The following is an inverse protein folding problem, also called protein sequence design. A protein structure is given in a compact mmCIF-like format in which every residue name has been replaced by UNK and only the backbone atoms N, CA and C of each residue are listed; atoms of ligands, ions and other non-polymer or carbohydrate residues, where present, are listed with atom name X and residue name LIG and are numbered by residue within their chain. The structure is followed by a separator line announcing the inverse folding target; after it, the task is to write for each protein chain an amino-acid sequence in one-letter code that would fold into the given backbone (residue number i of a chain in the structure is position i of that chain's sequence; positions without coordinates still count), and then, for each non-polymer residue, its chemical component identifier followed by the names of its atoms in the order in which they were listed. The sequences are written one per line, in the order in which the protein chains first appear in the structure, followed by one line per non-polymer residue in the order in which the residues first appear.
data_IF_355327401669
#
_entry.id   IF_355327401669
#
_cell.length_a   1.000
_cell.length_b   1.000
_cell.length_c   1.000
_cell.angle_alpha   90.00
_cell.angle_beta   90.00
_cell.angle_gamma   90.00
#
_symmetry.space_group_name_H-M   'P 1'
#
loop_
_entity.id
_entity.type
_entity.pdbx_description
1 polymer ?
#
# COMPACT_ATOMS: atom_id res chain seq x y z
N UNK A 1 16.86 12.94 2.17
CA UNK A 1 16.43 11.60 2.31
C UNK A 1 17.37 10.90 3.52
N UNK A 2 16.22 11.12 4.57
CA UNK A 2 16.94 11.40 6.43
C UNK A 2 17.27 9.58 6.68
N UNK A 3 17.52 8.86 5.72
CA UNK A 3 18.25 7.51 6.48
C UNK A 3 19.12 6.78 6.18
N UNK A 4 19.76 6.08 6.42
CA UNK A 4 21.04 5.36 6.18
C UNK A 4 21.31 4.31 5.31
N UNK A 5 22.12 4.95 4.21
CA UNK A 5 22.55 3.25 3.15
C UNK A 5 23.97 2.88 2.77
N UNK A 6 23.55 1.72 2.99
CA UNK A 6 25.02 1.02 2.43
C UNK A 6 25.79 2.08 1.26
N UNK A 7 27.21 1.87 1.66
CA UNK A 7 27.93 2.47 0.20
C UNK A 7 27.61 1.74 -1.02
N UNK A 8 27.75 2.85 -1.93
CA UNK A 8 27.74 1.56 -2.89
C UNK A 8 28.72 0.42 -3.42
N UNK A 9 28.34 -0.69 -3.80
CA UNK A 9 29.62 -1.28 -4.33
C UNK A 9 30.04 -2.11 -2.83
N UNK A 10 28.78 -2.19 -1.71
CA UNK A 10 29.52 -2.92 -0.55
C UNK A 10 29.28 -4.00 -0.63
N UNK A 11 30.44 -4.91 -0.11
CA UNK A 11 30.22 -6.38 -0.38
C UNK A 11 29.04 -7.27 0.79
N UNK A 12 28.70 -6.74 1.74
CA UNK A 12 27.65 -6.92 2.47
C UNK A 12 26.20 -6.95 1.89
N UNK A 13 25.87 -6.43 0.97
CA UNK A 13 24.82 -6.52 0.12
C UNK A 13 24.28 -7.85 -0.10
N UNK A 14 25.54 -8.52 -0.96
CA UNK A 14 25.21 -10.15 -1.28
C UNK A 14 25.41 -10.61 0.30
N UNK A 15 25.79 -10.75 1.20
CA UNK A 15 25.31 -11.32 2.41
C UNK A 15 24.34 -10.94 2.67
N UNK A 16 24.18 -9.68 3.21
CA UNK A 16 22.54 -9.42 3.79
C UNK A 16 21.27 -10.07 2.99
N UNK A 17 21.25 -9.88 1.55
CA UNK A 17 20.41 -10.78 0.30
C UNK A 17 20.17 -12.19 0.58
N UNK A 18 21.48 -12.58 1.07
CA UNK A 18 21.01 -14.34 1.28
C UNK A 18 20.70 -14.44 2.70
N UNK A 19 21.23 -13.96 3.63
CA UNK A 19 20.64 -13.76 5.13
C UNK A 19 19.39 -13.70 5.36
N UNK A 20 18.63 -12.74 5.06
CA UNK A 20 17.28 -12.56 4.92
C UNK A 20 16.64 -13.10 3.36
N UNK A 21 17.20 -13.92 2.87
CA UNK A 21 16.30 -14.80 1.51
C UNK A 21 15.74 -13.64 0.42
N UNK A 22 16.42 -12.65 0.70
CA UNK A 22 15.92 -11.37 -0.30
C UNK A 22 15.55 -12.17 -2.02
N UNK A 23 14.59 -12.23 -2.56
CA UNK A 23 14.59 -12.29 -3.83
C UNK A 23 13.80 -11.70 -5.24
N UNK A 24 13.48 -10.37 -4.70
CA UNK A 24 13.15 -9.25 -5.38
C UNK A 24 13.07 -7.95 -4.36
N UNK A 25 12.68 -7.23 -5.17
CA UNK A 25 12.38 -5.72 -4.78
C UNK A 25 10.94 -5.28 -5.01
N UNK A 26 10.15 -4.14 -3.78
CA UNK A 26 10.90 -3.65 -2.49
C UNK A 26 10.98 -5.15 -1.66
N UNK A 27 12.14 -5.00 -0.53
CA UNK A 27 11.75 -5.64 0.41
C UNK A 27 12.04 -4.80 1.56
N UNK A 28 11.75 -5.43 2.77
CA UNK A 28 11.82 -4.36 4.23
C UNK A 28 11.68 -5.87 5.09
N UNK A 29 12.78 -5.63 5.82
CA UNK A 29 13.07 -6.28 7.06
C UNK A 29 13.31 -5.66 8.25
N UNK A 30 12.55 -6.01 9.46
CA UNK A 30 12.37 -5.07 10.73
C UNK A 30 13.30 -5.93 11.64
N UNK A 31 14.43 -4.89 12.42
CA UNK A 31 15.32 -5.69 13.36
C UNK A 31 15.08 -5.12 14.36
N UNK A 32 15.11 -5.36 15.81
CA UNK A 32 14.82 -5.06 16.89
C UNK A 32 15.91 -4.00 17.06
N UNK A 33 16.19 -3.33 18.02
CA UNK A 33 17.25 -2.53 19.12
C UNK A 33 18.27 -3.58 19.80
N UNK A 34 18.26 -5.02 19.89
CA UNK A 34 19.49 -5.94 20.22
C UNK A 34 19.83 -7.30 19.10
N UNK A 35 19.68 -6.25 17.58
CA UNK A 35 20.04 -6.89 16.36
C UNK A 35 19.24 -8.20 15.67
N UNK A 36 18.06 -8.66 16.73
CA UNK A 36 17.26 -9.54 16.36
C UNK A 36 16.63 -9.05 15.41
N UNK A 37 16.26 -10.33 14.32
CA UNK A 37 14.96 -9.98 13.56
C UNK A 37 13.59 -10.06 13.95
N UNK A 38 12.94 -8.93 14.05
CA UNK A 38 11.41 -9.11 14.32
C UNK A 38 10.69 -9.95 13.22
N UNK A 39 10.57 -9.29 12.03
CA UNK A 39 9.73 -10.03 11.22
C UNK A 39 10.56 -9.30 9.53
N UNK A 40 10.15 -10.05 8.98
CA UNK A 40 11.03 -10.43 7.31
C UNK A 40 9.60 -9.69 6.71
N UNK A 41 8.54 -9.54 6.82
CA UNK A 41 6.96 -9.36 6.48
C UNK A 41 6.83 -7.81 6.71
N UNK A 42 7.66 -7.39 6.91
CA UNK A 42 7.28 -5.65 7.65
C UNK A 42 6.82 -4.75 5.86
N UNK A 43 7.61 -5.31 5.25
CA UNK A 43 7.14 -4.59 3.60
C UNK A 43 5.63 -4.71 3.44
N UNK A 44 4.73 -6.14 3.69
CA UNK A 44 3.60 -5.99 3.59
C UNK A 44 2.61 -5.70 4.36
N UNK A 45 3.27 -5.24 5.94
CA UNK A 45 2.69 -4.80 7.18
C UNK A 45 2.16 -2.80 6.89
N UNK A 46 3.64 -3.02 6.47
CA UNK A 46 3.15 -1.16 5.55
C UNK A 46 2.54 -0.73 4.68
N UNK A 47 2.78 -2.27 3.70
CA UNK A 47 1.52 -1.39 2.58
C UNK A 47 0.14 -1.75 2.84
N UNK A 48 -0.45 -2.51 3.78
CA UNK A 48 -1.52 -2.59 4.28
C UNK A 48 -2.33 -1.88 5.19
N UNK A 49 -0.79 -1.14 6.91
CA UNK A 49 -1.56 -0.93 7.44
C UNK A 49 -0.76 0.45 7.70
N UNK A 50 0.44 1.27 6.67
CA UNK A 50 0.68 2.30 6.88
C UNK A 50 2.03 2.59 8.20
N UNK A 51 1.90 3.09 8.65
CA UNK A 51 2.61 3.78 10.17
C UNK A 51 2.20 2.92 11.19
N UNK A 52 1.06 2.53 10.81
CA UNK A 52 0.35 1.24 11.89
C UNK A 52 1.10 0.04 12.26
N UNK A 53 1.41 -0.17 11.07
CA UNK A 53 2.30 -1.73 11.13
C UNK A 53 3.27 -1.36 12.65
N UNK A 54 3.79 -0.47 12.89
CA UNK A 54 4.87 -0.57 13.95
C UNK A 54 4.01 -0.33 15.15
N UNK A 55 4.34 -1.14 16.28
CA UNK A 55 5.72 -1.48 16.18
C UNK A 55 6.07 -3.28 15.85
N UNK A 56 5.46 -4.04 15.30
CA UNK A 56 6.20 -4.76 14.69
C UNK A 56 5.98 -6.37 15.66
N UNK A 57 5.64 -5.92 16.50
CA UNK A 57 5.32 -6.81 17.50
C UNK A 57 4.08 -7.64 17.54
N UNK A 58 5.13 -9.22 17.97
CA UNK A 58 3.45 -10.11 17.59
C UNK A 58 1.93 -10.35 18.62
N UNK A 59 2.37 -9.33 19.26
CA UNK A 59 0.86 -8.86 20.12
C UNK A 59 0.42 -7.69 19.36
N UNK A 60 1.00 -6.71 19.07
CA UNK A 60 0.54 -5.92 18.09
C UNK A 60 -0.19 -6.08 16.40
N UNK A 61 0.71 -7.57 15.98
CA UNK A 61 0.06 -8.34 14.91
C UNK A 61 -0.96 -8.81 15.23
N UNK A 62 -0.99 -9.56 16.29
CA UNK A 62 -2.53 -10.47 16.21
C UNK A 62 -3.66 -9.37 16.73
N UNK A 63 -3.27 -8.01 17.09
CA UNK A 63 -4.62 -7.15 17.78
C UNK A 63 -5.08 -6.25 16.18
N UNK A 64 -4.04 -6.58 15.31
CA UNK A 64 -4.32 -5.95 13.79
C UNK A 64 -5.32 -7.06 13.11
N UNK A 65 -4.44 -8.44 13.10
CA UNK A 65 -4.85 -9.37 12.32
C UNK A 65 -6.38 -9.69 13.03
N UNK A 66 -6.75 -9.51 14.28
CA UNK A 66 -8.14 -9.69 14.93
C UNK A 66 -9.27 -8.62 14.25
N UNK A 67 -8.81 -7.71 14.44
CA UNK A 67 -9.29 -6.32 13.77
C UNK A 67 -9.54 -6.80 12.48
N UNK A 68 -8.84 -7.28 11.47
CA UNK A 68 -9.66 -7.34 10.00
C UNK A 68 -10.17 -8.63 9.63
N UNK A 69 -10.00 -9.92 10.52
CA UNK A 69 -11.18 -10.74 11.21
C UNK A 69 -12.88 -10.53 11.61
N UNK A 70 -12.64 -9.43 11.95
CA UNK A 70 -13.78 -8.88 13.22
C UNK A 70 -14.54 -8.36 11.56
N UNK A 71 -13.44 -7.14 10.70
CA UNK A 71 -14.47 -6.46 9.76
C UNK A 71 -15.03 -7.86 8.73
N UNK A 72 -14.05 -8.69 8.58
CA UNK A 72 -14.99 -9.61 7.44
C UNK A 72 -16.36 -10.44 8.31
N UNK A 73 -16.83 -10.09 9.07
CA UNK A 73 -18.17 -11.51 10.37
C UNK A 73 -19.48 -10.38 9.58
N UNK A 74 -19.17 -9.28 9.31
CA UNK A 74 -20.71 -8.69 8.66
C UNK A 74 -20.75 -8.68 7.07
N UNK A 75 -19.81 -10.02 6.50
CA UNK A 75 -19.51 -9.36 4.78
C UNK A 75 -20.03 -11.15 4.38
N UNK A 76 -20.97 -11.26 2.78
CA UNK A 76 -20.90 -12.77 2.71
C UNK A 76 -20.17 -12.94 2.34
N UNK A 77 -19.80 -14.67 2.60
CA UNK A 77 -18.40 -15.47 1.82
C UNK A 77 -18.65 -15.11 0.44
N UNK A 78 -19.89 -15.24 -0.16
CA UNK A 78 -19.90 -14.90 -2.20
C UNK A 78 -20.66 -14.30 -2.01
N UNK A 79 -20.25 -13.33 -3.13
CA UNK A 79 -21.19 -12.51 -3.99
C UNK A 79 -21.15 -12.51 -5.69
N UNK A 80 -22.36 -12.39 -5.92
CA UNK A 80 -22.24 -11.92 -7.26
C UNK A 80 -22.60 -10.28 -7.89
N UNK A 81 -21.46 -10.04 -9.05
CA UNK A 81 -21.71 -8.76 -8.92
C UNK A 81 -21.86 -8.62 -10.92
N UNK A 82 -22.42 -7.73 -10.79
CA UNK A 82 -22.74 -7.34 -12.39
C UNK A 82 -21.86 -6.82 -13.33
N UNK A 83 -20.25 -6.73 -13.02
CA UNK A 83 -19.14 -6.61 -13.44
C UNK A 83 -18.86 -7.77 -13.31
N UNK A 84 -18.88 -8.84 -12.85
CA UNK A 84 -18.37 -10.39 -13.36
C UNK A 84 -19.80 -11.28 -13.09
N UNK A 85 -21.00 -11.66 -13.69
CA UNK A 85 -21.83 -12.18 -13.19
C UNK A 85 -22.05 -13.69 -13.83
N UNK A 86 -20.49 -14.04 -14.59
CA UNK A 86 -20.25 -15.61 -14.84
C UNK A 86 -19.56 -15.99 -13.32
N UNK A 87 -18.74 -15.85 -12.60
CA UNK A 87 -18.55 -16.38 -11.27
C UNK A 87 -19.29 -15.80 -10.27
N UNK A 88 -19.27 -16.41 -9.21
CA UNK A 88 -19.75 -16.07 -7.75
C UNK A 88 -18.26 -15.99 -6.96
N UNK A 89 -17.82 -14.83 -6.88
CA UNK A 89 -16.44 -13.67 -6.19
C UNK A 89 -16.81 -14.64 -4.61
N UNK A 90 -15.21 -14.77 -4.19
CA UNK A 90 -15.45 -15.43 -2.99
C UNK A 90 -14.51 -14.31 -2.18
N UNK A 91 -15.05 -14.11 -0.59
CA UNK A 91 -14.39 -12.93 0.14
C UNK A 91 -12.74 -14.22 0.87
N UNK A 92 -11.71 -13.24 0.09
CA UNK A 92 -10.31 -14.20 0.49
C UNK A 92 -9.24 -12.89 1.02
N UNK A 93 -8.90 -13.41 1.96
CA UNK A 93 -7.38 -12.31 2.06
C UNK A 93 -6.52 -12.57 1.15
N UNK A 94 -6.60 -11.36 0.90
CA UNK A 94 -5.65 -10.68 0.00
C UNK A 94 -4.57 -9.48 0.95
N UNK A 95 -2.86 -9.93 1.17
CA UNK A 95 -2.41 -8.50 1.40
C UNK A 95 -2.62 -7.46 0.30
N UNK A 96 -2.19 -7.35 -0.89
CA UNK A 96 -2.70 -5.67 -1.53
C UNK A 96 -3.05 -6.64 -3.35
N UNK A 97 -3.68 -5.71 -3.60
CA UNK A 97 -4.48 -6.06 -5.15
C UNK A 97 -4.89 -5.12 -5.64
N UNK A 98 -5.21 -4.88 -6.93
CA UNK A 98 -6.06 -3.77 -7.52
C UNK A 98 -7.17 -3.93 -7.88
N UNK A 99 -8.04 -2.81 -7.56
CA UNK A 99 -9.66 -3.47 -7.73
C UNK A 99 -9.98 -3.16 -9.31
N UNK A 100 -10.33 -4.19 -9.52
CA UNK A 100 -10.95 -4.53 -11.48
C UNK A 100 -12.21 -3.58 -11.31
N UNK A 101 -12.96 -3.15 -10.09
CA UNK A 101 -14.48 -2.39 -10.41
C UNK A 101 -13.54 -0.69 -10.60
N UNK A 102 -12.83 -0.53 -9.55
CA UNK A 102 -11.99 0.95 -9.14
C UNK A 102 -11.13 1.44 -9.66
N UNK A 103 -10.24 0.18 -10.41
CA UNK A 103 -8.76 0.56 -10.67
C UNK A 103 -7.86 1.03 -9.11
N UNK A 104 -8.66 1.08 -8.04
CA UNK A 104 -7.89 1.45 -7.15
C UNK A 104 -7.22 0.02 -5.97
N UNK A 105 -5.50 0.45 -5.26
CA UNK A 105 -5.29 -0.58 -4.79
C UNK A 105 -5.87 -0.54 -3.66
N UNK A 106 -6.52 -1.99 -3.52
CA UNK A 106 -7.11 -2.68 -2.07
C UNK A 106 -6.26 -3.64 -1.23
N UNK A 107 -6.51 -3.32 0.04
CA UNK A 107 -5.78 -4.20 1.22
C UNK A 107 -6.64 -5.34 1.72
N UNK A 108 -6.06 -6.21 2.24
CA UNK A 108 -7.08 -6.73 3.22
C UNK A 108 -7.64 -7.86 2.93
N UNK A 109 -9.10 -7.25 2.57
CA UNK A 109 -9.89 -8.36 1.82
C UNK A 109 -10.56 -8.23 0.46
N UNK A 110 -10.73 -9.13 -0.31
CA UNK A 110 -10.84 -9.21 -1.63
C UNK A 110 -12.30 -10.30 -1.64
N UNK A 111 -13.06 -9.59 -2.64
CA UNK A 111 -14.17 -10.34 -3.40
C UNK A 111 -13.01 -11.37 -4.41
N UNK A 112 -12.78 -12.21 -4.66
CA UNK A 112 -12.14 -12.95 -5.52
C UNK A 112 -12.64 -13.88 -6.19
N UNK A 113 -12.49 -14.24 -7.61
CA UNK A 113 -13.13 -14.78 -8.39
C UNK A 113 -11.27 -15.98 -9.23
N UNK A 114 -10.82 -17.05 -8.94
CA UNK A 114 -9.80 -17.71 -9.10
C UNK A 114 -9.74 -18.01 -10.59
N UNK A 115 -10.56 -18.23 -11.28
CA UNK A 115 -10.93 -18.37 -12.41
C UNK A 115 -10.74 -17.29 -13.61
N UNK A 116 -11.09 -15.94 -13.33
CA UNK A 116 -10.67 -15.32 -13.84
C UNK A 116 -9.37 -14.18 -13.70
N UNK A 117 -9.18 -14.30 -12.27
CA UNK A 117 -8.34 -13.64 -11.66
C UNK A 117 -8.94 -12.01 -11.59
N UNK A 118 -9.96 -12.29 -11.27
CA UNK A 118 -10.82 -10.73 -10.87
C UNK A 118 -11.34 -10.50 -9.11
N UNK A 119 -10.62 -9.36 -8.89
CA UNK A 119 -10.37 -8.78 -7.41
C UNK A 119 -11.76 -7.54 -7.91
N UNK A 120 -12.72 -7.64 -6.89
CA UNK A 120 -13.13 -6.22 -6.12
C UNK A 120 -12.82 -6.16 -4.58
N UNK A 121 -12.57 -4.59 -4.26
CA UNK A 121 -12.99 -4.48 -3.01
C UNK A 121 -14.48 -4.56 -2.05
N UNK A 122 -14.21 -5.22 -0.77
CA UNK A 122 -15.72 -5.40 -0.10
C UNK A 122 -16.79 -4.83 -0.39
N UNK A 123 -16.50 -3.17 -0.83
CA UNK A 123 -17.29 -2.04 -0.71
C UNK A 123 -17.84 -1.86 -2.13
N UNK A 124 -16.96 -2.22 -3.09
CA UNK A 124 -17.46 -2.50 -4.83
C UNK A 124 -18.09 -3.62 -4.96
N UNK A 125 -17.91 -5.00 -4.31
CA UNK A 125 -18.86 -5.72 -4.42
C UNK A 125 -20.11 -5.85 -3.82
N UNK A 126 -19.89 -4.82 -2.55
CA UNK A 126 -21.54 -4.78 -1.48
C UNK A 126 -22.58 -3.76 -1.94
N UNK A 127 -21.35 -2.67 -2.47
CA UNK A 127 -22.31 -1.61 -2.45
C UNK A 127 -23.15 -0.77 -4.24
N UNK A 128 -23.99 -0.95 -4.46
CA UNK A 128 -24.48 -0.91 -5.81
C UNK A 128 -24.66 0.32 -6.05
N UNK A 129 -24.43 0.78 -7.19
CA UNK A 129 -23.46 1.78 -8.17
C UNK A 129 -23.86 3.08 -7.09
N UNK A 130 -22.94 4.17 -6.72
CA UNK A 130 -23.35 5.50 -6.66
C UNK A 130 -22.23 6.14 -8.03
N UNK A 131 -22.38 6.27 -9.14
CA UNK A 131 -22.09 7.45 -10.11
C UNK A 131 -21.91 8.44 -9.23
N UNK A 132 -21.09 9.15 -8.42
CA UNK A 132 -20.75 10.65 -8.62
C UNK A 132 -19.58 10.63 -9.36
N UNK A 133 -19.98 11.11 -10.78
CA UNK A 133 -19.09 11.99 -11.53
C UNK A 133 -17.85 13.10 -10.68
N UNK A 134 -16.91 12.16 -10.83
CA UNK A 134 -15.77 13.31 -10.19
C UNK A 134 -14.66 13.21 -11.73
N UNK A 135 -15.06 13.86 -12.82
CA UNK A 135 -13.91 14.09 -13.46
C UNK A 135 -12.56 14.73 -12.90
N UNK A 136 -11.73 14.40 -12.20
CA UNK A 136 -10.35 15.06 -12.67
C UNK A 136 -9.50 13.47 -13.11
N UNK A 137 -9.52 13.17 -14.05
CA UNK A 137 -7.81 12.57 -14.33
C UNK A 137 -7.51 14.23 -15.03
N UNK A 138 -6.02 14.57 -14.27
CA UNK A 138 -5.00 14.83 -15.02
C UNK A 138 -3.54 13.60 -14.73
N UNK A 139 -3.30 13.30 -15.68
CA UNK A 139 -1.92 12.60 -15.65
C UNK A 139 -0.85 14.52 -16.17
N UNK A 140 -0.20 14.70 -15.54
CA UNK A 140 1.39 15.64 -16.26
C UNK A 140 2.38 14.90 -15.21
N UNK A 141 3.21 14.15 -16.58
CA UNK A 141 4.27 14.18 -16.02
C UNK A 141 5.35 15.81 -16.71
N UNK A 142 5.97 16.25 -16.26
CA UNK A 142 6.51 17.79 -17.01
C UNK A 142 6.77 18.83 -16.24
N UNK A 143 7.70 18.65 -15.43
CA UNK A 143 8.98 19.93 -15.40
C UNK A 143 8.15 21.06 -15.50
N UNK A 144 8.00 22.29 -14.75
CA UNK A 144 7.62 23.07 -14.60
C UNK A 144 7.28 24.22 -13.59
N UNK A 145 8.11 24.61 -12.66
CA UNK A 145 7.69 25.89 -11.17
C UNK A 145 7.68 27.22 -11.82
N UNK A 146 6.30 27.17 -11.19
CA UNK A 146 6.12 28.66 -10.97
C UNK A 146 4.92 29.37 -9.62
N UNK A 147 5.47 29.13 -8.56
CA UNK A 147 4.88 29.30 -7.74
C UNK A 147 4.44 30.74 -7.77
N UNK A 148 2.89 31.00 -6.93
CA UNK A 148 2.42 32.20 -6.76
C UNK A 148 2.93 33.16 -6.12
N UNK A 149 3.41 34.04 -6.22
CA UNK A 149 3.83 35.56 -5.61
C UNK A 149 3.21 35.91 -4.23
N UNK A 150 3.67 35.73 -3.05
CA UNK A 150 3.08 36.08 -1.61
C UNK A 150 4.41 37.18 -1.57
N UNK A 151 3.46 38.23 -1.49
CA UNK A 151 3.99 39.80 -1.29
C UNK A 151 5.31 40.25 0.17
N UNK A 152 6.37 40.52 -0.43
CA UNK A 152 7.41 40.89 0.70
C UNK A 152 8.08 39.88 0.19
N UNK A 153 8.94 39.78 -0.77
CA UNK A 153 9.77 38.65 -1.11
C UNK A 153 10.63 39.19 -2.28
N UNK A 154 11.76 39.26 -2.06
CA UNK A 154 12.68 39.51 -3.75
C UNK A 154 13.75 38.34 -3.74
N UNK A 155 13.48 37.81 -4.95
CA UNK A 155 14.54 36.52 -5.36
C UNK A 155 15.05 36.72 -6.38
N UNK A 156 16.42 36.70 -6.60
CA UNK A 156 17.62 36.54 -7.05
C UNK A 156 18.22 35.36 -7.47
N UNK A 157 17.36 34.60 -8.58
CA UNK A 157 17.76 32.94 -9.16
C UNK A 157 16.68 32.34 -8.30
N UNK A 158 17.81 31.00 -7.69
CA UNK A 158 16.77 30.56 -6.80
C UNK A 158 17.29 30.86 -4.90
N UNK A 159 17.64 31.68 -4.73
CA UNK A 159 17.57 32.42 -3.25
C UNK A 159 16.75 33.81 -3.33
N UNK A 160 15.76 33.36 -2.12
CA UNK A 160 14.43 33.86 -1.97
C UNK A 160 15.44 34.77 -0.37
N UNK A 161 15.01 35.99 -0.48
CA UNK A 161 15.13 37.00 0.56
C UNK A 161 14.07 37.55 0.84
N UNK A 162 13.50 37.86 2.34
CA UNK A 162 12.33 38.26 2.77
C UNK A 162 13.64 39.96 2.60
N UNK A 163 12.56 41.11 2.06
CA UNK A 163 12.19 42.60 2.24
C UNK A 163 12.40 42.87 3.48
#
# INVERSE_FOLDING_TARGET
MPWLALPFGDVRKKFLSRTFKIKGIPSLVAIGPTGKTITTEARDLVAVHGSDAYPFTEEHLKAMEAKIEEMAKGWPEKVKHDLHRQHELKLKRRRVYNCDGCGVEGHAWSYYCKECDFDLHPKCALEEEKKEDDEKGENKEGDGHEGAAKEGWVCDGDVCQKA
#
